data_IF_468246784871
#
_entry.id   IF_468246784871
#
_cell.length_a   1.000
_cell.length_b   1.000
_cell.length_c   1.000
_cell.angle_alpha   90.00
_cell.angle_beta   90.00
_cell.angle_gamma   90.00
#
_symmetry.space_group_name_H-M   'P 1'
#
loop_
_entity.id
_entity.type
_entity.pdbx_description
1 polymer ?
#
# COMPACT_ATOMS: atom_id res chain seq x y z
N UNK A 1 48.61 -19.15 29.98
CA UNK A 1 48.95 -17.88 29.18
C UNK A 1 47.60 -17.92 27.81
N UNK A 2 46.87 -18.90 27.59
CA UNK A 2 45.98 -18.54 27.46
C UNK A 2 44.80 -17.91 27.39
N UNK A 3 44.34 -18.20 28.69
CA UNK A 3 42.94 -17.58 29.54
C UNK A 3 43.30 -15.81 29.84
N UNK A 4 44.55 -15.70 29.61
CA UNK A 4 44.92 -14.22 30.06
C UNK A 4 44.86 -13.29 28.44
N UNK A 5 44.82 -13.97 27.97
CA UNK A 5 44.35 -13.12 26.10
C UNK A 5 42.72 -13.09 25.46
N UNK A 6 42.16 -14.28 26.68
CA UNK A 6 40.75 -14.09 26.48
C UNK A 6 40.05 -13.12 27.19
N UNK A 7 40.35 -12.40 28.37
CA UNK A 7 40.38 -11.47 29.39
C UNK A 7 40.16 -9.98 28.41
N UNK A 8 41.39 -9.80 28.03
CA UNK A 8 41.94 -8.59 26.99
C UNK A 8 40.85 -8.36 26.16
N UNK A 9 40.51 -9.34 25.23
CA UNK A 9 39.90 -8.96 23.81
C UNK A 9 38.27 -8.53 24.24
N UNK A 10 37.79 -9.26 25.92
CA UNK A 10 36.52 -8.83 25.81
C UNK A 10 36.08 -7.40 26.38
N UNK A 11 37.69 -7.01 27.34
CA UNK A 11 37.42 -5.44 27.53
C UNK A 11 37.63 -4.61 26.63
N UNK A 12 38.27 -4.99 25.51
CA UNK A 12 38.13 -3.79 24.31
C UNK A 12 37.31 -3.92 23.42
N UNK A 13 35.87 -5.01 23.24
CA UNK A 13 34.54 -5.05 22.93
C UNK A 13 33.78 -4.23 23.51
N UNK A 14 33.87 -3.84 25.01
CA UNK A 14 32.64 -3.43 25.25
C UNK A 14 33.02 -1.68 25.79
N UNK A 15 34.38 -1.25 25.39
CA UNK A 15 34.31 0.08 25.19
C UNK A 15 34.10 1.10 24.71
N UNK A 16 34.01 0.51 23.26
CA UNK A 16 33.43 0.86 21.75
C UNK A 16 32.15 1.23 21.83
N UNK A 17 31.29 0.88 22.68
CA UNK A 17 29.83 1.58 21.86
C UNK A 17 29.16 1.97 22.88
N UNK A 18 29.80 2.74 23.72
CA UNK A 18 29.17 3.38 24.93
C UNK A 18 29.44 5.16 24.25
N UNK A 19 30.29 5.30 23.89
CA UNK A 19 30.86 7.07 23.16
C UNK A 19 30.06 7.23 22.34
N UNK A 20 29.82 7.42 21.64
CA UNK A 20 28.80 7.29 20.38
C UNK A 20 26.91 7.99 20.53
N UNK A 21 27.02 7.60 21.40
CA UNK A 21 25.52 8.40 21.83
C UNK A 21 25.57 9.19 22.39
N UNK A 22 25.95 9.55 23.66
CA UNK A 22 26.27 10.61 24.47
C UNK A 22 26.97 12.19 23.89
N UNK A 23 27.64 11.80 22.79
CA UNK A 23 28.50 13.15 21.95
C UNK A 23 27.27 13.41 20.59
N UNK A 24 25.92 12.85 20.32
CA UNK A 24 25.19 12.73 19.98
C UNK A 24 23.93 14.09 20.36
N UNK A 25 23.91 13.27 21.75
CA UNK A 25 22.48 14.50 22.17
C UNK A 25 23.09 15.53 22.54
N UNK A 26 24.28 15.79 23.22
CA UNK A 26 25.21 17.15 23.49
C UNK A 26 25.31 18.42 22.32
N UNK A 27 25.30 17.32 20.95
CA UNK A 27 25.30 18.63 19.81
C UNK A 27 24.16 18.95 19.37
N UNK A 28 22.60 18.28 19.75
CA UNK A 28 21.58 18.67 19.72
C UNK A 28 21.03 19.53 20.31
N UNK A 29 21.31 19.98 22.12
CA UNK A 29 20.83 20.71 22.64
C UNK A 29 21.48 22.15 22.62
N UNK A 30 23.08 21.86 21.97
CA UNK A 30 23.84 23.64 21.46
C UNK A 30 22.57 24.43 19.65
N UNK A 31 21.60 23.97 19.43
CA UNK A 31 21.09 24.84 18.36
C UNK A 31 20.66 25.75 19.02
N UNK A 32 20.78 27.12 18.51
CA UNK A 32 20.13 28.75 18.87
C UNK A 32 18.76 28.42 18.53
N UNK A 33 17.43 28.39 19.61
CA UNK A 33 16.34 28.54 19.14
C UNK A 33 16.32 30.03 18.65
N UNK A 34 16.07 30.09 17.33
CA UNK A 34 15.35 31.65 16.68
C UNK A 34 14.39 32.43 17.54
N UNK A 35 14.17 33.24 18.27
CA UNK A 35 13.12 33.50 18.97
C UNK A 35 13.08 35.08 18.17
N UNK A 36 11.95 34.95 17.07
CA UNK A 36 11.41 35.97 16.59
C UNK A 36 10.96 37.24 17.06
N UNK A 37 11.66 38.00 17.65
CA UNK A 37 11.50 39.51 18.57
C UNK A 37 10.58 39.78 17.06
N UNK A 38 9.23 40.36 17.85
CA UNK A 38 8.39 41.77 16.92
C UNK A 38 8.92 42.87 17.65
N UNK A 39 9.69 43.92 17.07
CA UNK A 39 10.16 44.85 16.51
C UNK A 39 9.08 45.67 15.85
N UNK A 40 7.96 46.17 16.89
CA UNK A 40 7.25 47.06 15.97
C UNK A 40 8.18 48.49 15.69
N UNK A 41 8.52 49.16 14.88
CA UNK A 41 9.03 50.37 14.98
C UNK A 41 8.09 50.98 13.53
N UNK A 42 7.40 51.87 14.18
CA UNK A 42 6.98 53.51 13.18
C UNK A 42 8.04 54.07 12.52
N UNK A 43 7.70 54.13 10.98
CA UNK A 43 8.24 55.25 10.61
C UNK A 43 7.17 55.48 9.27
N UNK A 44 6.67 56.68 9.67
CA UNK A 44 5.35 57.62 8.94
C UNK A 44 6.48 58.10 7.98
N UNK A 45 6.51 58.26 6.83
CA UNK A 45 6.43 59.40 5.49
C UNK A 45 6.49 58.77 4.52
N UNK A 46 5.65 59.87 3.43
CA UNK A 46 5.68 60.14 2.47
C UNK A 46 4.58 59.09 1.38
N UNK A 47 3.03 59.44 1.38
CA UNK A 47 2.36 59.02 0.29
C UNK A 47 2.93 59.88 -0.81
N UNK A 48 3.50 59.36 -2.05
CA UNK A 48 3.51 59.47 -3.51
C UNK A 48 2.05 58.48 -3.95
N UNK A 49 1.11 59.70 -4.17
CA UNK A 49 -0.23 59.36 -4.85
C UNK A 49 0.32 58.77 -6.10
N UNK A 50 0.27 58.00 -6.73
CA UNK A 50 0.31 57.44 -8.11
C UNK A 50 -1.02 57.27 -8.25
N UNK A 51 -1.69 57.04 -8.99
CA UNK A 51 -3.16 57.09 -9.62
C UNK A 51 -3.06 55.91 -9.62
N UNK A 52 -4.36 54.97 -8.43
CA UNK A 52 -4.71 53.19 -8.56
C UNK A 52 -5.21 53.02 -9.98
N UNK A 53 -4.59 52.32 -10.70
CA UNK A 53 -5.10 51.60 -11.24
C UNK A 53 -6.49 50.73 -11.44
N UNK A 54 -7.40 50.70 -11.85
CA UNK A 54 -8.66 49.91 -11.34
C UNK A 54 -8.38 48.59 -11.74
N UNK A 55 -8.88 48.21 -10.10
CA UNK A 55 -9.01 46.46 -9.76
C UNK A 55 -9.45 45.94 -11.16
N UNK A 56 -8.18 45.05 -11.63
CA UNK A 56 -9.42 44.38 -12.71
C UNK A 56 -10.17 43.56 -12.28
N UNK A 57 -11.47 43.57 -12.98
CA UNK A 57 -13.10 43.32 -12.40
C UNK A 57 -13.00 41.98 -12.72
N UNK A 58 -13.29 40.73 -11.69
CA UNK A 58 -13.11 39.80 -11.88
C UNK A 58 -14.09 39.23 -13.16
N UNK A 59 -13.21 38.49 -13.74
CA UNK A 59 -13.09 37.56 -14.78
C UNK A 59 -13.89 36.47 -14.66
N UNK A 60 -15.20 37.42 -15.07
CA UNK A 60 -16.61 35.99 -14.77
C UNK A 60 -15.90 35.23 -16.17
N UNK A 61 -15.65 33.56 -15.87
CA UNK A 61 -15.71 32.37 -17.26
C UNK A 61 -16.91 33.03 -18.16
N UNK A 62 -16.45 33.40 -19.50
CA UNK A 62 -17.41 33.04 -20.93
C UNK A 62 -17.99 31.97 -20.25
N UNK A 63 -19.29 32.64 -20.17
CA UNK A 63 -20.43 31.61 -20.28
C UNK A 63 -20.56 30.76 -22.03
N UNK A 64 -20.31 29.59 -21.33
CA UNK A 64 -20.44 28.79 -22.42
C UNK A 64 -18.51 27.62 -22.72
N UNK A 65 -17.94 28.23 -21.88
CA UNK A 65 -16.83 26.53 -21.53
C UNK A 65 -17.49 25.28 -21.20
N UNK A 66 -17.52 24.25 -22.22
CA UNK A 66 -18.08 23.31 -21.75
C UNK A 66 -17.47 22.90 -20.20
N UNK A 67 -18.18 22.89 -18.95
CA UNK A 67 -18.05 22.69 -17.31
C UNK A 67 -17.24 21.02 -17.69
N UNK A 68 -16.26 20.58 -17.28
CA UNK A 68 -16.17 19.26 -17.19
C UNK A 68 -17.14 18.45 -16.69
N UNK A 69 -17.56 17.59 -17.73
CA UNK A 69 -19.12 16.94 -16.97
C UNK A 69 -18.46 15.91 -15.99
N UNK A 70 -19.31 16.24 -15.08
CA UNK A 70 -18.69 15.15 -13.85
C UNK A 70 -19.23 13.73 -14.29
N UNK A 71 -17.88 12.64 -14.07
CA UNK A 71 -18.23 11.20 -14.90
C UNK A 71 -18.99 10.46 -13.86
N UNK A 72 -19.71 11.28 -12.81
CA UNK A 72 -20.39 10.79 -12.46
C UNK A 72 -22.12 11.19 -12.67
N UNK A 73 -22.29 12.08 -13.18
CA UNK A 73 -23.46 12.47 -13.72
C UNK A 73 -23.65 11.91 -15.05
N UNK A 74 -23.07 10.65 -15.22
CA UNK A 74 -23.50 10.09 -16.89
C UNK A 74 -24.00 8.65 -16.20
N UNK A 75 -23.91 8.09 -15.17
CA UNK A 75 -24.00 6.68 -14.82
C UNK A 75 -25.73 6.57 -13.69
N UNK A 76 -25.93 5.80 -14.08
CA UNK A 76 -27.22 5.09 -13.32
C UNK A 76 -26.79 4.54 -11.88
N UNK A 77 -27.48 5.09 -10.94
CA UNK A 77 -26.90 5.05 -9.53
C UNK A 77 -26.84 3.62 -9.71
N UNK A 78 -27.43 2.11 -10.12
CA UNK A 78 -27.31 1.39 -10.11
C UNK A 78 -26.26 0.85 -10.41
N UNK A 79 -25.57 1.28 -11.72
CA UNK A 79 -24.39 0.97 -12.27
C UNK A 79 -22.93 1.01 -11.46
N UNK A 80 -23.03 2.13 -11.09
CA UNK A 80 -21.87 2.80 -10.10
C UNK A 80 -21.96 1.84 -8.50
N UNK A 81 -23.38 1.08 -8.25
CA UNK A 81 -22.99 0.14 -7.17
C UNK A 81 -22.83 -1.13 -7.78
N UNK A 82 -23.07 -1.44 -8.12
CA UNK A 82 -22.51 -2.92 -9.49
C UNK A 82 -20.82 -2.78 -9.48
N UNK A 83 -20.60 -1.69 -9.76
CA UNK A 83 -19.27 -1.38 -9.82
C UNK A 83 -18.08 -1.61 -8.66
N UNK A 84 -18.91 -0.66 -8.02
CA UNK A 84 -18.38 -0.88 -6.58
C UNK A 84 -18.25 -2.12 -5.88
N UNK A 85 -19.25 -2.98 -5.81
CA UNK A 85 -19.43 -3.79 -5.33
C UNK A 85 -18.39 -5.36 -5.79
N UNK A 86 -18.22 -5.25 -7.82
CA UNK A 86 -17.29 -6.10 -7.98
C UNK A 86 -15.81 -5.52 -7.77
N UNK A 87 -15.35 -4.21 -7.84
CA UNK A 87 -13.83 -3.46 -7.04
C UNK A 87 -14.03 -4.23 -5.94
N UNK A 88 -15.05 -3.79 -4.52
CA UNK A 88 -14.74 -4.63 -3.13
C UNK A 88 -14.28 -5.91 -3.13
N UNK A 89 -15.08 -6.46 -3.71
CA UNK A 89 -15.01 -8.51 -4.12
C UNK A 89 -13.90 -8.50 -3.96
N UNK A 90 -13.25 -8.04 -5.40
CA UNK A 90 -11.63 -8.35 -6.33
C UNK A 90 -10.50 -8.14 -4.92
N UNK A 91 -11.04 -6.99 -4.33
CA UNK A 91 -9.55 -6.22 -3.27
C UNK A 91 -10.16 -7.46 -1.98
N UNK A 92 -11.81 -7.64 -1.64
CA UNK A 92 -11.83 -8.76 0.01
C UNK A 92 -11.18 -10.36 -0.90
N UNK A 93 -11.03 -10.37 -1.87
CA UNK A 93 -10.36 -12.06 -2.41
C UNK A 93 -9.24 -11.63 -2.24
N UNK A 94 -8.43 -11.00 -2.76
CA UNK A 94 -6.49 -10.80 -2.58
C UNK A 94 -6.55 -10.37 -1.14
N UNK A 95 -7.33 -9.39 -0.28
CA UNK A 95 -6.74 -9.36 0.98
C UNK A 95 -7.14 -10.39 1.91
N UNK A 96 -7.81 -11.60 1.35
CA UNK A 96 -8.30 -12.67 1.92
C UNK A 96 -7.06 -13.58 1.65
N UNK A 97 -6.54 -13.60 0.38
CA UNK A 97 -5.88 -14.55 0.34
C UNK A 97 -4.30 -14.65 1.33
N UNK A 98 -4.36 -13.33 1.17
CA UNK A 98 -3.26 -12.52 2.44
C UNK A 98 -3.72 -13.01 3.94
N UNK A 99 -4.16 -12.85 3.99
CA UNK A 99 -4.31 -13.10 5.89
C UNK A 99 -4.64 -14.29 5.21
N UNK A 100 -5.50 -15.36 5.32
CA UNK A 100 -5.33 -16.91 5.26
C UNK A 100 -3.80 -17.44 5.20
N UNK A 101 -3.07 -17.02 4.73
CA UNK A 101 -2.22 -17.72 4.62
C UNK A 101 -0.84 -17.55 5.87
N UNK A 102 -0.84 -16.43 5.92
CA UNK A 102 -0.60 -16.23 7.66
C UNK A 102 -0.91 -17.11 8.59
N UNK A 103 -2.12 -17.45 8.46
CA UNK A 103 -2.22 -18.30 9.83
C UNK A 103 -2.15 -19.69 9.23
N UNK A 104 -1.79 -20.00 7.87
CA UNK A 104 -1.34 -21.58 7.35
C UNK A 104 -0.27 -21.80 7.23
N UNK A 105 0.57 -20.80 7.37
CA UNK A 105 1.94 -20.82 7.30
C UNK A 105 2.75 -21.86 8.04
N UNK A 106 2.59 -21.93 9.42
CA UNK A 106 3.55 -22.68 10.13
C UNK A 106 3.05 -24.44 9.92
N UNK A 107 2.03 -24.26 9.77
CA UNK A 107 0.96 -26.10 9.41
C UNK A 107 1.69 -26.11 7.78
N UNK A 108 1.90 -25.28 7.14
CA UNK A 108 2.39 -25.91 5.81
C UNK A 108 3.91 -25.92 5.71
N UNK A 109 4.43 -25.31 6.95
CA UNK A 109 6.18 -25.21 7.48
C UNK A 109 6.16 -26.62 8.22
N UNK A 110 5.40 -27.40 8.56
CA UNK A 110 6.04 -28.50 9.36
C UNK A 110 5.36 -29.71 8.05
N UNK A 111 4.84 -29.57 7.42
CA UNK A 111 4.11 -30.28 6.22
C UNK A 111 5.16 -30.86 5.75
N UNK A 112 6.18 -30.09 5.53
CA UNK A 112 7.28 -29.53 4.56
C UNK A 112 8.66 -29.64 4.95
N UNK A 113 8.82 -29.91 6.30
CA UNK A 113 10.19 -29.54 7.76
C UNK A 113 10.89 -28.78 6.99
N UNK A 114 10.45 -27.58 6.16
CA UNK A 114 11.34 -26.70 5.50
C UNK A 114 10.87 -25.18 6.17
N UNK A 115 12.15 -24.73 7.59
CA UNK A 115 12.04 -23.65 7.84
C UNK A 115 12.58 -22.99 6.81
N UNK A 116 13.50 -22.59 5.71
CA UNK A 116 13.60 -21.56 4.59
C UNK A 116 12.18 -21.49 4.13
N UNK A 117 11.40 -22.39 4.08
CA UNK A 117 9.74 -22.15 2.94
C UNK A 117 9.09 -21.05 3.52
N UNK A 118 9.21 -21.08 5.13
CA UNK A 118 8.17 -20.28 5.67
C UNK A 118 8.34 -18.58 5.11
N UNK A 119 9.43 -18.48 5.37
CA UNK A 119 9.66 -16.95 5.13
C UNK A 119 9.51 -16.94 3.46
N UNK A 120 10.31 -17.48 2.42
CA UNK A 120 10.05 -17.30 1.23
C UNK A 120 8.73 -17.27 0.64
N UNK A 121 7.73 -18.23 1.15
CA UNK A 121 6.02 -18.47 1.03
C UNK A 121 5.91 -17.04 0.58
N UNK A 122 5.83 -16.38 2.23
CA UNK A 122 5.12 -15.13 1.99
C UNK A 122 6.14 -14.31 1.50
N UNK A 123 7.40 -14.06 1.04
CA UNK A 123 8.16 -12.91 0.81
C UNK A 123 8.00 -13.02 -0.89
N UNK A 124 8.09 -14.16 -1.40
CA UNK A 124 7.97 -14.43 -2.52
C UNK A 124 6.31 -13.36 -3.52
N UNK A 125 5.13 -13.92 -2.29
CA UNK A 125 4.03 -12.91 -2.64
C UNK A 125 3.96 -11.56 -2.69
N UNK A 126 4.69 -11.18 -1.86
CA UNK A 126 4.90 -9.25 -1.25
C UNK A 126 6.11 -9.02 -2.33
N UNK A 127 7.51 -9.29 -2.34
CA UNK A 127 7.98 -9.38 -3.59
C UNK A 127 7.58 -9.11 -4.89
N UNK A 128 6.64 -10.20 -5.62
CA UNK A 128 6.00 -9.99 -6.74
C UNK A 128 5.18 -9.03 -7.44
N UNK A 129 4.06 -9.08 -6.03
CA UNK A 129 3.19 -7.58 -5.57
C UNK A 129 3.72 -6.38 -5.99
N UNK A 130 5.32 -6.57 -5.23
CA UNK A 130 5.92 -4.93 -5.27
C UNK A 130 6.55 -4.55 -6.49
N UNK A 131 6.65 -5.58 -7.64
CA UNK A 131 8.03 -5.35 -8.55
C UNK A 131 6.51 -5.32 -9.46
N UNK A 132 5.28 -5.72 -9.70
CA UNK A 132 4.33 -5.83 -10.86
C UNK A 132 3.89 -4.61 -10.53
N UNK A 133 2.98 -4.09 -9.66
CA UNK A 133 2.35 -3.12 -9.37
C UNK A 133 2.34 -1.79 -10.83
N UNK A 134 4.10 -1.32 -10.72
CA UNK A 134 4.25 -0.43 -11.76
C UNK A 134 3.55 -0.47 -13.23
N UNK A 135 3.89 -1.40 -13.40
CA UNK A 135 3.78 -2.33 -14.83
C UNK A 135 2.12 -2.20 -15.07
N UNK A 136 1.32 -2.80 -13.97
CA UNK A 136 0.00 -2.87 -14.24
C UNK A 136 -0.99 -1.44 -14.23
N UNK A 137 -0.22 -0.46 -13.43
CA UNK A 137 -0.88 0.74 -13.63
C UNK A 137 -0.69 1.45 -15.46
N UNK A 138 0.38 0.81 -16.07
CA UNK A 138 1.36 1.87 -17.26
C UNK A 138 0.06 1.01 -18.38
N UNK A 139 -0.13 -0.75 -18.11
CA UNK A 139 -0.54 -1.05 -18.87
C UNK A 139 -2.18 -0.81 -18.89
N UNK A 140 -2.82 -0.73 -17.59
CA UNK A 140 -3.67 -0.35 -17.56
C UNK A 140 -4.12 1.64 -18.60
N UNK A 141 -3.46 2.11 -18.29
CA UNK A 141 -3.38 3.20 -19.24
C UNK A 141 -3.48 3.06 -20.60
N UNK A 142 -2.85 2.32 -21.06
CA UNK A 142 -3.11 1.95 -22.79
C UNK A 142 -4.04 1.06 -23.10
N UNK A 143 -4.30 0.10 -22.60
CA UNK A 143 -5.37 -1.02 -23.13
C UNK A 143 -6.60 -0.79 -22.31
N UNK A 144 -6.71 0.28 -21.82
CA UNK A 144 -7.89 0.65 -20.37
C UNK A 144 -7.99 -0.02 -18.97
N UNK A 145 -9.09 0.15 -18.73
CA UNK A 145 -9.16 -0.43 -17.16
C UNK A 145 -9.58 -1.50 -17.13
N UNK A 146 -10.75 -2.08 -17.86
CA UNK A 146 -11.75 -3.37 -17.55
C UNK A 146 -11.00 -4.46 -17.86
N UNK A 147 -9.97 -4.73 -19.28
CA UNK A 147 -9.62 -5.65 -19.52
C UNK A 147 -8.11 -5.68 -18.83
N UNK A 148 -7.79 -4.94 -18.45
CA UNK A 148 -6.63 -5.56 -17.50
C UNK A 148 -6.85 -5.51 -16.04
N UNK A 149 -8.07 -5.20 -15.72
CA UNK A 149 -8.36 -5.95 -14.29
C UNK A 149 -8.52 -7.41 -14.73
N UNK A 150 -9.54 -7.69 -15.50
CA UNK A 150 -9.65 -9.10 -15.96
C UNK A 150 -8.57 -9.92 -16.42
N UNK A 151 -7.48 -9.63 -16.64
CA UNK A 151 -6.12 -10.05 -17.13
C UNK A 151 -5.20 -10.46 -15.52
N UNK A 152 -5.38 -9.35 -14.69
CA UNK A 152 -4.90 -9.35 -13.02
C UNK A 152 -5.52 -10.56 -12.78
N UNK A 153 -7.01 -10.48 -12.32
CA UNK A 153 -7.82 -11.45 -11.89
C UNK A 153 -7.62 -12.71 -12.35
N UNK A 154 -7.65 -13.01 -13.59
CA UNK A 154 -7.10 -14.17 -14.24
C UNK A 154 -5.27 -14.57 -13.92
N UNK A 155 -4.80 -14.29 -14.17
CA UNK A 155 -3.47 -13.88 -13.18
C UNK A 155 -3.50 -14.79 -11.95
N UNK A 156 -4.40 -13.93 -11.39
CA UNK A 156 -3.92 -13.92 -9.38
C UNK A 156 -4.75 -15.82 -9.72
N UNK A 157 -6.41 -16.07 -10.32
CA UNK A 157 -6.73 -17.44 -10.08
C UNK A 157 -6.19 -18.26 -10.32
N UNK A 158 -5.20 -18.58 -11.23
CA UNK A 158 -4.11 -19.39 -11.90
C UNK A 158 -3.08 -19.25 -10.70
N UNK A 159 -2.94 -18.67 -9.81
CA UNK A 159 -1.72 -18.08 -9.38
C UNK A 159 -2.45 -19.40 -8.27
N UNK A 160 -3.48 -18.56 -7.65
CA UNK A 160 -4.54 -19.78 -6.42
C UNK A 160 -4.67 -21.24 -7.37
N UNK A 161 -4.83 -21.35 -8.14
CA UNK A 161 -4.87 -22.92 -8.71
C UNK A 161 -3.93 -23.55 -8.10
N UNK A 162 -2.70 -23.10 -9.21
CA UNK A 162 -1.40 -23.91 -9.02
C UNK A 162 -0.90 -23.98 -7.51
N UNK A 163 -1.60 -22.86 -6.44
CA UNK A 163 -0.88 -22.91 -4.95
C UNK A 163 -1.77 -24.46 -4.26
N UNK A 164 -2.95 -24.31 -5.11
CA UNK A 164 -3.78 -25.42 -4.35
C UNK A 164 -3.23 -26.98 -4.76
N UNK A 165 -2.71 -26.85 -5.86
CA UNK A 165 -2.29 -27.97 -6.35
C UNK A 165 -0.76 -28.34 -6.43
N UNK A 166 0.18 -27.14 -5.23
CA UNK A 166 1.47 -27.80 -5.03
C UNK A 166 2.31 -28.93 -4.16
N UNK A 167 2.72 -29.78 -4.73
CA UNK A 167 3.22 -30.75 -4.46
C UNK A 167 5.00 -30.81 -4.13
N UNK A 168 5.51 -29.53 -3.85
CA UNK A 168 6.68 -28.94 -3.21
C UNK A 168 6.41 -27.67 -2.61
N UNK A 169 7.52 -27.62 -1.73
CA UNK A 169 7.91 -26.44 -1.24
C UNK A 169 8.23 -25.13 -2.28
N UNK A 170 9.22 -25.38 -3.54
CA UNK A 170 9.50 -24.87 -4.65
C UNK A 170 7.87 -24.39 -5.42
N UNK A 171 7.47 -25.85 -5.99
CA UNK A 171 6.06 -24.98 -6.40
C UNK A 171 5.54 -24.14 -5.98
N UNK A 172 4.85 -24.09 -4.33
CA UNK A 172 4.24 -23.20 -3.71
C UNK A 172 4.74 -22.06 -3.95
N UNK A 173 6.15 -21.86 -3.75
CA UNK A 173 6.71 -20.50 -4.03
C UNK A 173 6.49 -19.51 -5.19
N UNK A 174 6.77 -20.67 -5.84
CA UNK A 174 6.52 -19.90 -7.72
C UNK A 174 4.93 -19.65 -7.77
N UNK A 175 4.11 -20.43 -6.65
CA UNK A 175 2.59 -20.48 -7.35
C UNK A 175 2.46 -19.00 -6.51
N UNK A 176 2.64 -18.55 -5.12
CA UNK A 176 2.55 -17.79 -4.51
C UNK A 176 3.49 -16.51 -5.68
N UNK A 177 4.38 -16.51 -5.89
CA UNK A 177 4.75 -15.56 -7.03
C UNK A 177 3.76 -14.88 -8.16
N UNK A 178 3.35 -15.77 -8.56
CA UNK A 178 2.07 -15.65 -9.75
C UNK A 178 0.81 -15.07 -9.16
N UNK A 179 0.89 -15.45 -8.27
CA UNK A 179 -0.05 -14.93 -7.47
C UNK A 179 -0.35 -13.93 -6.85
N UNK A 180 0.64 -13.15 -6.33
CA UNK A 180 1.43 -11.95 -5.96
C UNK A 180 1.11 -10.66 -7.37
N UNK A 181 1.50 -11.54 -8.13
CA UNK A 181 1.94 -10.29 -9.66
C UNK A 181 0.16 -10.13 -9.92
N UNK A 182 -0.23 -10.95 -9.85
CA UNK A 182 -1.87 -11.05 -9.83
C UNK A 182 -3.20 -9.80 -9.04
N UNK A 183 -2.32 -10.30 -7.87
CA UNK A 183 -2.57 -9.35 -6.46
C UNK A 183 -2.70 -7.96 -6.66
N UNK A 184 -1.36 -7.86 -6.69
CA UNK A 184 -0.47 -6.20 -7.03
C UNK A 184 -1.36 -5.92 -7.78
N UNK A 185 -2.10 -6.24 -9.10
CA UNK A 185 -2.82 -6.08 -10.09
C UNK A 185 -4.49 -5.28 -9.48
N UNK A 186 -4.52 -6.26 -9.32
CA UNK A 186 -6.37 -6.08 -8.58
C UNK A 186 -5.92 -4.90 -7.63
N UNK A 187 -4.88 -4.75 -6.74
CA UNK A 187 -5.04 -3.59 -5.41
C UNK A 187 -5.37 -2.16 -6.38
N UNK A 188 -3.96 -2.13 -6.98
CA UNK A 188 -3.51 -0.91 -7.41
C UNK A 188 -4.82 -0.61 -8.44
N UNK A 189 -5.07 -1.67 -9.75
CA UNK A 189 -6.40 -1.05 -10.58
C UNK A 189 -7.56 -0.85 -10.09
N UNK A 190 -7.99 -1.56 -9.02
CA UNK A 190 -9.40 -0.66 -7.91
C UNK A 190 -9.07 0.69 -7.47
N UNK A 191 -7.80 0.77 -7.32
CA UNK A 191 -7.72 2.29 -6.86
C UNK A 191 -7.46 3.37 -7.93
N UNK A 192 -6.97 2.74 -8.78
CA UNK A 192 -6.76 3.21 -10.64
C UNK A 192 -8.54 3.52 -10.75
N UNK A 193 -9.54 3.31 -10.57
CA UNK A 193 -10.77 2.56 -11.33
C UNK A 193 -11.69 3.62 -10.15
N UNK A 194 -11.29 3.32 -9.04
CA UNK A 194 -12.17 4.80 -8.31
C UNK A 194 -11.63 6.21 -8.58
N UNK A 195 -10.09 6.53 -8.49
CA UNK A 195 -9.68 7.55 -8.90
C UNK A 195 -10.25 8.08 -10.33
N UNK A 196 -10.56 7.14 -11.28
CA UNK A 196 -11.28 7.90 -12.56
C UNK A 196 -12.71 7.98 -12.25
N UNK A 197 -13.25 6.73 -11.68
CA UNK A 197 -14.64 6.87 -11.48
C UNK A 197 -15.15 8.20 -11.40
N UNK A 198 -14.88 8.57 -9.89
CA UNK A 198 -15.67 9.32 -8.84
C UNK A 198 -14.36 10.62 -8.95
N UNK A 199 -15.51 11.89 -8.36
CA UNK A 199 -14.81 13.21 -8.50
C UNK A 199 -14.13 13.13 -6.81
N UNK A 200 -13.23 14.25 -7.19
CA UNK A 200 -12.18 14.66 -5.72
C UNK A 200 -12.89 14.88 -4.36
N UNK A 201 -14.35 15.25 -4.60
CA UNK A 201 -14.90 15.43 -3.77
C UNK A 201 -15.46 13.95 -2.85
N UNK A 202 -15.60 13.29 -3.47
CA UNK A 202 -16.91 11.88 -2.78
C UNK A 202 -15.50 10.97 -3.04
N UNK A 203 -14.02 10.73 -3.50
CA UNK A 203 -13.10 9.74 -3.67
C UNK A 203 -12.89 9.14 -2.60
N UNK A 204 -12.50 10.17 -1.24
CA UNK A 204 -12.64 9.89 0.17
C UNK A 204 -13.51 8.78 0.30
N UNK A 205 -14.84 9.18 0.61
CA UNK A 205 -15.50 7.64 1.16
C UNK A 205 -15.50 6.11 0.14
N UNK A 206 -15.54 6.17 -1.04
CA UNK A 206 -15.03 5.17 -2.29
C UNK A 206 -13.91 4.32 -1.43
N UNK A 207 -12.90 5.31 -1.25
CA UNK A 207 -11.34 4.25 -0.25
C UNK A 207 -11.69 4.16 1.01
N UNK A 208 -12.62 5.02 1.70
CA UNK A 208 -12.91 4.58 2.97
C UNK A 208 -13.79 3.21 3.04
N UNK A 209 -14.81 2.84 1.56
CA UNK A 209 -15.34 1.42 1.58
C UNK A 209 -14.44 0.37 1.27
N UNK A 210 -13.01 0.52 0.79
CA UNK A 210 -12.21 -0.23 0.43
C UNK A 210 -11.40 -0.44 1.80
N UNK A 211 -11.05 0.59 2.37
CA UNK A 211 -10.30 0.55 3.79
C UNK A 211 -11.12 -0.50 4.97
N UNK A 212 -12.31 -0.51 4.61
CA UNK A 212 -13.66 -1.65 5.38
C UNK A 212 -13.46 -2.97 5.19
N UNK A 213 -13.41 -3.15 3.81
CA UNK A 213 -13.23 -4.36 3.44
C UNK A 213 -12.25 -5.31 3.63
N UNK A 214 -10.98 -4.45 3.29
CA UNK A 214 -9.84 -4.90 4.04
C UNK A 214 -9.69 -5.45 5.31
N UNK A 215 -10.47 -4.29 5.89
CA UNK A 215 -10.78 -4.69 7.87
C UNK A 215 -11.44 -5.87 7.75
N UNK A 216 -12.17 -5.83 7.16
CA UNK A 216 -13.20 -7.42 7.29
C UNK A 216 -12.42 -8.53 6.67
N UNK A 217 -11.66 -8.53 5.78
CA UNK A 217 -10.53 -9.56 5.41
C UNK A 217 -9.98 -9.73 6.56
N UNK A 218 -9.41 -9.10 7.23
CA UNK A 218 -8.13 -9.37 7.75
C UNK A 218 -8.87 -9.84 9.44
N UNK A 219 -10.10 -9.97 9.66
CA UNK A 219 -10.56 -10.05 10.75
C UNK A 219 -11.53 -11.73 10.24
N UNK A 220 -11.79 -11.89 9.06
CA UNK A 220 -12.55 -13.09 8.99
C UNK A 220 -11.19 -14.30 8.28
N UNK A 221 -10.21 -13.78 7.46
CA UNK A 221 -9.27 -14.39 6.89
C UNK A 221 -8.60 -15.06 8.26
N UNK A 222 -8.25 -14.85 9.19
CA UNK A 222 -7.75 -15.94 10.50
C UNK A 222 -8.43 -16.92 11.09
N UNK A 223 -9.90 -16.14 11.33
CA UNK A 223 -10.80 -17.76 11.37
C UNK A 223 -10.90 -18.61 9.94
N UNK A 224 -11.60 -18.02 9.16
CA UNK A 224 -11.68 -19.29 8.03
C UNK A 224 -10.11 -20.02 8.02
N UNK A 225 -8.47 -19.16 8.12
CA UNK A 225 -7.41 -20.12 7.80
C UNK A 225 -7.50 -20.98 9.15
N UNK A 226 -7.54 -20.94 10.35
CA UNK A 226 -7.42 -21.43 11.50
C UNK A 226 -8.43 -22.74 11.30
N UNK A 227 -9.59 -22.65 10.66
CA UNK A 227 -10.93 -23.56 10.59
C UNK A 227 -10.59 -24.70 9.47
N UNK A 228 -9.86 -23.59 7.88
CA UNK A 228 -9.55 -24.82 7.12
C UNK A 228 -8.19 -25.71 7.80
N UNK A 229 -7.39 -25.09 8.46
CA UNK A 229 -6.00 -25.61 8.59
C UNK A 229 -6.61 -26.84 9.18
N UNK A 230 -7.47 -26.99 10.55
CA UNK A 230 -7.99 -28.28 11.50
C UNK A 230 -8.67 -29.36 10.66
N UNK A 231 -9.73 -28.70 10.25
CA UNK A 231 -10.82 -29.68 9.72
C UNK A 231 -10.46 -29.87 8.43
N UNK A 232 -9.89 -29.85 7.04
CA UNK A 232 -10.14 -29.74 5.99
C UNK A 232 -8.66 -30.26 5.78
N UNK A 233 -7.65 -29.35 5.38
CA UNK A 233 -6.24 -29.08 4.92
C UNK A 233 -5.83 -28.29 4.44
N UNK A 234 -4.62 -27.87 4.74
CA UNK A 234 -3.46 -26.50 4.38
C UNK A 234 -4.27 -26.43 2.98
N UNK A 235 -4.75 -27.33 1.97
CA UNK A 235 -4.67 -27.24 0.45
C UNK A 235 -5.84 -26.74 0.26
N UNK A 236 -7.16 -26.42 1.00
CA UNK A 236 -8.15 -25.88 0.41
C UNK A 236 -8.58 -24.27 1.06
#
# INVERSE_FOLDING_TARGET
MAETQRDMDTREAEGGVGATRDDQEEKLEKLPSNENDQTSTDENSSQTNLPEAPAPAPLNPPNGAPQPSDPEASRTKLQTIVIMISLCASVFLAALDVTIITTALPTISEHFHSNAGYTWIGASYLLANAASTPSWGKFSDIWGRKPILICASSVFFVGSTLSATSVSVGMLIVARAIQGIGGGGLIILVNICISDLFSMRNRGQYFGMVGMVWALASGVGPVLGGVFTEKLSWRW
#
